data_IF_020100974140
#
_entry.id   IF_020100974140
#
_cell.length_a   1.000
_cell.length_b   1.000
_cell.length_c   1.000
_cell.angle_alpha   90.00
_cell.angle_beta   90.00
_cell.angle_gamma   90.00
#
_symmetry.space_group_name_H-M   'P 1'
#
loop_
_entity.id
_entity.type
_entity.pdbx_description
1 polymer ?
#
# COMPACT_ATOMS: atom_id res chain seq x y z
N UNK A 1 -49.96 -11.50 31.04
CA UNK A 1 -49.62 -12.14 30.28
C UNK A 1 -49.51 -11.32 29.46
N UNK A 2 -48.12 -10.70 28.99
CA UNK A 2 -47.89 -9.64 28.27
C UNK A 2 -46.31 -10.51 27.47
N UNK A 3 -46.10 -10.95 26.34
CA UNK A 3 -44.79 -11.74 25.91
C UNK A 3 -43.80 -10.53 24.70
N UNK A 4 -43.41 -9.87 25.84
CA UNK A 4 -42.16 -9.23 24.08
C UNK A 4 -41.62 -9.88 23.63
N UNK A 5 -41.96 -9.69 22.39
CA UNK A 5 -41.46 -9.88 21.01
C UNK A 5 -39.81 -9.44 20.73
N UNK A 6 -39.01 -9.87 21.21
CA UNK A 6 -37.73 -9.49 20.44
C UNK A 6 -37.51 -10.10 19.43
N UNK A 7 -37.21 -8.86 18.08
CA UNK A 7 -36.98 -8.83 16.82
C UNK A 7 -35.67 -8.85 17.16
N UNK A 8 -35.14 -10.53 16.63
CA UNK A 8 -33.64 -10.96 16.83
C UNK A 8 -33.31 -10.77 15.35
N UNK A 9 -33.34 -10.05 14.68
CA UNK A 9 -33.00 -9.94 13.31
C UNK A 9 -32.32 -8.56 12.57
N UNK A 10 -31.15 -7.94 13.65
CA UNK A 10 -30.29 -6.89 13.49
C UNK A 10 -29.04 -7.19 13.93
N UNK A 11 -28.48 -8.09 14.04
CA UNK A 11 -27.29 -8.72 14.66
C UNK A 11 -26.34 -9.60 13.35
N UNK A 12 -26.54 -9.24 12.08
CA UNK A 12 -25.77 -9.97 11.43
C UNK A 12 -24.85 -9.41 10.31
N UNK A 13 -24.73 -7.89 10.57
CA UNK A 13 -24.26 -7.26 9.32
C UNK A 13 -23.00 -6.79 9.60
N UNK A 14 -21.84 -7.19 10.34
CA UNK A 14 -21.02 -6.80 10.56
C UNK A 14 -19.89 -7.99 10.32
N UNK A 15 -19.44 -8.43 8.85
CA UNK A 15 -18.41 -9.23 8.92
C UNK A 15 -18.41 -8.49 7.52
N UNK A 16 -18.22 -7.41 7.51
CA UNK A 16 -17.33 -7.06 6.56
C UNK A 16 -16.08 -7.50 5.81
N UNK A 17 -15.38 -8.43 5.29
CA UNK A 17 -14.82 -8.85 4.61
C UNK A 17 -13.28 -8.69 5.04
N UNK A 18 -12.74 -9.16 6.00
CA UNK A 18 -11.55 -9.18 5.96
C UNK A 18 -10.41 -9.63 4.56
N UNK A 19 -10.20 -9.10 4.02
CA UNK A 19 -9.70 -9.11 2.76
C UNK A 19 -8.46 -9.69 3.28
N UNK A 20 -8.46 -11.30 2.61
CA UNK A 20 -7.67 -12.38 2.34
C UNK A 20 -6.44 -12.20 1.48
N UNK A 21 -5.69 -11.07 1.43
CA UNK A 21 -4.42 -10.98 0.84
C UNK A 21 -3.32 -12.14 1.07
N UNK A 22 -3.72 -13.55 1.38
CA UNK A 22 -2.44 -14.59 1.36
C UNK A 22 -1.33 -13.78 0.07
N UNK A 23 -0.40 -13.55 0.25
CA UNK A 23 0.47 -13.67 -0.92
C UNK A 23 1.76 -14.16 0.63
N UNK A 24 1.94 -15.25 0.62
CA UNK A 24 3.15 -15.94 1.04
C UNK A 24 4.07 -16.05 0.60
N UNK A 25 5.46 -14.95 0.18
CA UNK A 25 6.55 -14.95 -0.49
C UNK A 25 6.85 -14.98 0.81
N UNK A 26 8.67 -16.00 0.23
CA UNK A 26 9.68 -16.06 1.96
C UNK A 26 10.23 -14.50 1.93
N UNK A 27 10.67 -14.61 3.24
CA UNK A 27 11.54 -13.74 4.17
C UNK A 27 12.80 -13.46 3.38
N UNK A 28 12.90 -12.53 1.90
CA UNK A 28 13.66 -11.97 1.34
C UNK A 28 13.37 -10.81 1.57
N UNK A 29 14.54 -9.52 1.58
CA UNK A 29 14.16 -8.27 1.44
C UNK A 29 13.68 -8.41 0.38
N UNK A 30 11.76 -7.89 0.17
CA UNK A 30 11.27 -7.59 -0.73
C UNK A 30 11.46 -6.42 -1.37
N UNK A 31 12.28 -5.75 -2.19
CA UNK A 31 12.34 -4.46 -2.81
C UNK A 31 10.91 -4.75 -3.77
N UNK A 32 10.14 -3.35 -3.82
CA UNK A 32 8.80 -3.63 -4.51
C UNK A 32 8.76 -1.99 -4.84
N UNK A 33 8.30 -1.89 -6.29
CA UNK A 33 7.99 -0.43 -6.27
C UNK A 33 6.49 -0.30 -6.18
N UNK A 34 6.19 1.06 -5.97
CA UNK A 34 5.19 1.62 -5.39
C UNK A 34 4.21 2.48 -6.25
N UNK A 35 3.13 3.12 -6.32
CA UNK A 35 2.91 4.14 -7.75
C UNK A 35 3.22 5.71 -6.18
N UNK A 36 2.99 6.78 -6.75
CA UNK A 36 3.21 7.54 -6.20
C UNK A 36 2.02 8.77 -6.61
N UNK A 37 1.04 9.11 -5.33
CA UNK A 37 0.48 10.35 -5.96
C UNK A 37 0.54 11.08 -5.26
N UNK A 38 1.19 12.55 -5.27
CA UNK A 38 1.90 13.45 -4.47
C UNK A 38 2.89 12.78 -3.16
N UNK A 39 2.41 12.58 -2.40
CA UNK A 39 3.47 12.21 -1.35
C UNK A 39 2.39 10.50 -0.89
N UNK A 40 1.42 10.47 -1.12
CA UNK A 40 0.50 9.20 -1.13
C UNK A 40 1.14 7.70 -1.20
N UNK A 41 1.39 6.71 -0.43
CA UNK A 41 2.59 5.70 -1.32
C UNK A 41 0.53 4.55 -1.49
N UNK A 42 0.83 4.18 -2.96
CA UNK A 42 -0.55 3.50 -3.42
C UNK A 42 0.14 2.18 -3.91
N UNK A 43 -0.72 1.24 -4.47
CA UNK A 43 -0.23 0.02 -5.13
C UNK A 43 0.55 -0.52 -5.71
N UNK A 44 1.47 -1.53 -5.42
CA UNK A 44 2.55 -2.16 -5.83
C UNK A 44 2.33 -2.09 -7.64
N UNK A 45 3.71 -2.03 -8.02
CA UNK A 45 3.61 -1.97 -9.56
C UNK A 45 4.96 -2.65 -9.67
N UNK A 46 4.83 -3.37 -11.36
CA UNK A 46 6.11 -3.95 -11.59
C UNK A 46 7.03 -3.31 -11.78
N UNK A 47 6.89 -2.11 -11.78
CA UNK A 47 8.20 -0.63 -12.19
C UNK A 47 7.64 0.10 -13.00
N UNK A 48 9.24 1.75 -13.19
CA UNK A 48 8.61 2.46 -13.96
C UNK A 48 8.17 2.22 -15.43
N UNK A 49 7.47 2.59 -15.44
CA UNK A 49 6.86 1.79 -17.27
C UNK A 49 6.41 3.85 -17.79
N UNK A 50 6.51 3.90 -19.32
CA UNK A 50 5.93 4.74 -19.82
C UNK A 50 6.77 6.09 -19.56
N UNK A 51 5.84 7.03 -19.32
CA UNK A 51 6.03 8.82 -19.05
C UNK A 51 7.12 8.24 -17.57
N UNK A 52 6.91 7.56 -16.54
CA UNK A 52 7.49 7.31 -15.39
C UNK A 52 9.02 6.84 -15.26
N UNK A 53 9.82 7.46 -15.06
CA UNK A 53 11.43 7.32 -15.16
C UNK A 53 12.59 7.48 -14.12
N UNK A 54 13.10 6.38 -13.95
CA UNK A 54 14.30 6.88 -12.91
C UNK A 54 15.18 8.17 -13.03
N UNK A 55 14.89 8.63 -14.50
CA UNK A 55 15.81 10.28 -14.38
C UNK A 55 15.02 11.18 -13.84
N UNK A 56 16.16 12.41 -13.11
CA UNK A 56 15.34 12.79 -11.62
C UNK A 56 14.27 14.15 -12.97
N UNK A 57 13.40 14.00 -12.55
CA UNK A 57 12.22 14.89 -13.48
C UNK A 57 11.15 15.17 -12.23
N UNK A 58 10.49 16.54 -12.76
CA UNK A 58 10.13 17.28 -11.66
C UNK A 58 8.60 16.56 -10.76
N UNK A 59 8.36 15.77 -11.43
CA UNK A 59 7.03 15.11 -10.13
C UNK A 59 7.37 13.67 -9.82
N UNK A 60 7.62 13.29 -8.78
CA UNK A 60 7.46 11.76 -8.15
C UNK A 60 6.34 11.43 -8.53
N UNK A 61 6.23 9.89 -9.50
CA UNK A 61 5.45 8.91 -9.63
C UNK A 61 5.38 7.59 -9.12
N UNK A 62 6.83 7.44 -8.91
CA UNK A 62 6.68 5.75 -8.26
C UNK A 62 8.46 6.05 -6.93
N UNK A 63 8.11 5.04 -6.35
CA UNK A 63 8.90 4.35 -5.19
C UNK A 63 9.51 3.22 -5.32
N UNK A 64 10.60 3.05 -5.16
CA UNK A 64 10.96 1.55 -4.66
C UNK A 64 11.62 1.40 -3.61
N UNK A 65 10.81 0.46 -2.65
CA UNK A 65 11.07 -0.04 -1.10
C UNK A 65 11.71 -0.92 -0.91
N UNK A 66 12.69 -0.89 0.08
CA UNK A 66 13.10 -2.59 0.13
C UNK A 66 12.42 -2.25 2.01
N UNK A 67 11.59 -3.39 1.82
CA UNK A 67 10.59 -3.98 3.39
C UNK A 67 11.53 -4.83 3.73
N UNK A 68 11.15 -5.17 5.61
CA UNK A 68 11.05 -6.19 5.83
C UNK A 68 10.10 -7.26 5.74
N UNK A 69 10.27 -8.33 6.05
CA UNK A 69 8.93 -9.60 5.65
C UNK A 69 7.67 -8.99 6.62
N UNK A 70 7.80 -8.34 7.95
CA UNK A 70 7.03 -8.48 8.67
C UNK A 70 6.82 -6.62 8.92
N UNK A 71 7.47 -5.85 7.84
CA UNK A 71 7.37 -4.33 8.27
C UNK A 71 6.03 -3.87 7.40
N UNK A 72 5.09 -3.21 7.89
CA UNK A 72 4.07 -2.76 7.00
C UNK A 72 4.64 -1.16 5.98
N UNK A 73 3.43 -1.25 5.02
CA UNK A 73 4.12 -0.33 3.93
C UNK A 73 4.09 0.81 4.42
N UNK A 74 4.78 1.33 4.48
CA UNK A 74 4.80 3.13 4.83
C UNK A 74 3.82 3.76 3.99
N UNK A 75 2.85 4.61 4.55
CA UNK A 75 1.94 5.43 4.08
C UNK A 75 1.66 6.10 3.27
N UNK A 76 2.82 7.13 3.45
CA UNK A 76 3.83 8.33 2.77
C UNK A 76 5.68 8.45 2.25
N UNK A 77 5.49 8.95 1.35
CA UNK A 77 7.00 8.74 0.52
C UNK A 77 7.90 9.26 2.01
N UNK A 78 7.26 10.79 2.59
CA UNK A 78 7.86 11.03 3.66
C UNK A 78 8.64 10.42 4.73
N UNK A 79 7.50 9.44 4.94
CA UNK A 79 7.45 8.43 5.91
C UNK A 79 8.29 7.32 5.66
N UNK A 80 8.31 6.90 4.47
CA UNK A 80 9.32 5.94 4.06
C UNK A 80 11.12 6.37 3.80
N UNK A 81 11.04 8.09 3.84
CA UNK A 81 12.39 8.65 3.56
C UNK A 81 12.90 8.64 5.34
N UNK A 82 12.03 8.61 5.83
CA UNK A 82 12.10 8.71 7.86
C UNK A 82 12.53 7.78 7.92
N UNK A 83 12.30 6.52 7.65
CA UNK A 83 12.59 5.22 7.93
C UNK A 83 13.83 4.28 6.85
N UNK A 84 14.12 5.20 6.08
CA UNK A 84 15.20 4.77 5.48
C UNK A 84 15.10 3.54 4.58
N UNK A 85 13.63 3.20 4.06
CA UNK A 85 13.07 2.82 3.51
C UNK A 85 13.34 2.62 1.81
N UNK A 86 13.14 3.79 1.73
CA UNK A 86 13.39 3.87 -0.15
C UNK A 86 14.83 3.74 -0.80
N UNK A 87 14.68 3.11 -1.56
CA UNK A 87 15.97 2.66 -2.17
C UNK A 87 15.88 3.69 -3.81
N UNK A 88 15.26 3.74 -4.66
CA UNK A 88 15.06 4.21 -5.77
C UNK A 88 13.65 5.19 -6.04
N UNK A 89 13.90 6.31 -6.73
CA UNK A 89 12.90 7.34 -7.18
C UNK A 89 12.79 7.29 -8.53
N UNK A 90 11.69 7.51 -9.35
CA UNK A 90 10.76 8.03 -10.09
C UNK A 90 10.44 8.84 -10.55
N UNK A 91 10.48 9.50 -11.73
CA UNK A 91 9.95 10.66 -11.90
C UNK A 91 9.26 10.54 -13.46
N UNK A 92 7.76 11.73 -13.23
CA UNK A 92 7.51 11.46 -14.71
C UNK A 92 7.37 13.42 -15.18
N UNK A 93 7.48 13.26 -16.32
CA UNK A 93 7.37 14.80 -17.39
C UNK A 93 6.25 15.06 -17.23
N UNK A 94 5.55 15.98 -17.31
CA UNK A 94 4.17 17.04 -17.41
C UNK A 94 4.24 17.53 -18.89
#
# INVERSE_FOLDING_TARGET
>A
MKRLKVNFLALAAVLVAAGTMAFSAPAALDSGWYLVEGDAIGSPAAGPSGDCKTTNTIELCMVQLQLNANEPIPETVSEAEANGQVIRKAHRQF
#
